data_IF_586009450215
#
_entry.id   IF_586009450215
#
_cell.length_a   1.000
_cell.length_b   1.000
_cell.length_c   1.000
_cell.angle_alpha   90.00
_cell.angle_beta   90.00
_cell.angle_gamma   90.00
#
_symmetry.space_group_name_H-M   'P 1'
#
loop_
_entity.id
_entity.type
_entity.pdbx_description
1 polymer ?
#
# COMPACT_ATOMS: atom_id res chain seq x y z
N UNK A 1 -51.93 25.91 -7.08
CA UNK A 1 -51.63 25.95 -8.49
C UNK A 1 -50.46 27.49 -9.02
N UNK A 2 -49.64 27.22 -9.03
CA UNK A 2 -49.19 26.73 -10.64
C UNK A 2 -47.31 26.69 -10.84
N UNK A 3 -47.18 26.17 -11.64
CA UNK A 3 -45.72 26.74 -12.99
C UNK A 3 -44.10 26.61 -12.20
N UNK A 4 -43.22 25.14 -12.70
CA UNK A 4 -42.34 25.52 -12.95
C UNK A 4 -41.76 25.94 -13.83
N UNK A 5 -40.49 26.71 -13.87
CA UNK A 5 -39.59 27.23 -15.04
C UNK A 5 -38.21 26.08 -14.65
N UNK A 6 -37.69 25.93 -15.74
CA UNK A 6 -36.61 25.24 -15.94
C UNK A 6 -35.62 26.47 -16.57
N UNK A 7 -34.21 26.38 -16.06
CA UNK A 7 -33.18 26.78 -16.32
C UNK A 7 -32.05 26.04 -16.40
N UNK A 8 -30.96 25.67 -17.22
CA UNK A 8 -30.16 25.30 -18.62
C UNK A 8 -28.52 25.55 -18.23
N UNK A 9 -28.07 24.96 -18.03
CA UNK A 9 -26.55 24.82 -18.43
C UNK A 9 -25.84 25.96 -17.66
N UNK A 10 -24.20 25.78 -17.21
CA UNK A 10 -23.23 25.41 -18.19
C UNK A 10 -22.13 24.46 -17.71
N UNK A 11 -21.15 23.55 -17.95
CA UNK A 11 -20.41 22.40 -17.87
C UNK A 11 -19.31 23.36 -17.75
N UNK A 12 -18.27 23.36 -16.77
CA UNK A 12 -16.89 24.16 -17.13
C UNK A 12 -16.08 22.94 -15.54
N UNK A 13 -16.21 22.05 -15.47
CA UNK A 13 -15.43 21.56 -14.81
C UNK A 13 -14.12 20.59 -15.36
N UNK A 14 -13.23 21.42 -15.25
CA UNK A 14 -11.90 21.08 -15.44
C UNK A 14 -11.37 19.27 -15.39
N UNK A 15 -11.36 18.97 -16.17
CA UNK A 15 -10.50 17.52 -15.91
C UNK A 15 -9.33 17.72 -15.41
N UNK A 16 -9.22 17.69 -14.03
CA UNK A 16 -8.35 17.33 -13.70
C UNK A 16 -7.92 16.02 -13.20
N UNK A 17 -6.60 15.84 -13.93
CA UNK A 17 -6.13 14.54 -13.91
C UNK A 17 -6.39 13.52 -12.57
N UNK A 18 -7.16 12.57 -12.56
CA UNK A 18 -6.87 11.51 -11.68
C UNK A 18 -5.96 11.34 -11.07
N UNK A 19 -5.00 11.83 -10.22
CA UNK A 19 -4.03 10.89 -9.57
C UNK A 19 -4.45 9.86 -8.74
N UNK A 20 -4.28 8.71 -9.21
CA UNK A 20 -4.87 7.52 -8.30
C UNK A 20 -3.96 7.47 -6.44
N UNK A 21 -5.78 7.59 -5.82
CA UNK A 21 -5.03 7.58 -4.24
C UNK A 21 -6.16 7.27 -4.12
N UNK A 22 -5.96 6.84 -2.34
CA UNK A 22 -6.91 6.14 -1.44
C UNK A 22 -8.09 5.22 -1.48
N UNK A 23 -8.54 5.25 -2.95
CA UNK A 23 -9.91 4.78 -3.43
C UNK A 23 -9.28 3.14 -4.21
N UNK A 24 -7.81 2.73 -4.21
CA UNK A 24 -7.59 1.24 -4.84
C UNK A 24 -8.30 0.16 -3.71
N UNK A 25 -9.68 -0.71 -3.97
CA UNK A 25 -9.90 -1.39 -3.13
C UNK A 25 -8.96 -2.69 -2.89
N UNK A 26 -7.97 -2.71 -3.85
CA UNK A 26 -6.88 -3.73 -3.85
C UNK A 26 -5.67 -3.53 -3.46
N UNK A 27 -5.33 -2.23 -2.64
CA UNK A 27 -4.64 -1.44 -2.16
C UNK A 27 -4.43 -1.10 -0.42
N UNK A 28 -5.40 -1.15 0.21
CA UNK A 28 -5.76 -1.17 1.76
C UNK A 28 -5.92 -2.72 1.89
N UNK A 29 -5.43 -3.39 3.56
CA UNK A 29 -5.61 -4.36 3.71
C UNK A 29 -7.39 -4.19 4.31
N UNK A 30 -7.54 -5.60 4.25
CA UNK A 30 -8.95 -5.81 4.65
C UNK A 30 -9.30 -5.55 6.52
N UNK A 31 -9.91 -5.38 6.65
CA UNK A 31 -10.33 -4.68 8.15
C UNK A 31 -10.02 -5.57 9.14
N UNK A 32 -9.88 -7.15 8.86
CA UNK A 32 -9.35 -7.92 10.08
C UNK A 32 -7.69 -8.25 9.90
N UNK A 33 -6.99 -7.57 9.20
CA UNK A 33 -5.59 -7.36 8.85
C UNK A 33 -5.57 -5.94 9.07
N UNK A 34 -5.93 -4.98 9.22
CA UNK A 34 -5.67 -3.71 9.43
C UNK A 34 -5.85 -3.11 10.82
N UNK A 35 -5.00 -3.46 11.35
CA UNK A 35 -4.98 -3.40 12.42
C UNK A 35 -2.84 -3.20 13.13
N UNK A 36 -2.89 -2.69 14.25
CA UNK A 36 -1.23 -2.71 14.80
C UNK A 36 -0.84 -4.10 15.17
N UNK A 37 0.31 -4.51 14.26
CA UNK A 37 0.95 -5.98 14.79
C UNK A 37 1.39 -5.86 16.09
N UNK A 38 1.14 -6.58 16.54
CA UNK A 38 0.89 -7.13 18.24
C UNK A 38 2.72 -7.82 18.48
N UNK A 39 3.14 -8.14 17.61
CA UNK A 39 4.57 -8.25 17.79
C UNK A 39 5.61 -7.20 17.87
N UNK A 40 7.01 -7.34 17.30
CA UNK A 40 7.94 -6.17 17.19
C UNK A 40 8.34 -6.03 15.46
N UNK A 41 7.57 -4.95 15.16
CA UNK A 41 7.87 -4.60 13.91
C UNK A 41 9.46 -3.66 13.62
N UNK A 42 9.96 -4.42 12.81
CA UNK A 42 11.13 -3.39 12.74
C UNK A 42 11.25 -2.48 10.79
N UNK A 43 10.73 -1.23 11.38
CA UNK A 43 10.30 -0.20 10.07
C UNK A 43 11.51 0.21 9.48
N UNK A 44 12.07 -0.11 7.64
CA UNK A 44 13.33 0.61 7.04
C UNK A 44 12.63 1.06 5.87
N UNK A 45 12.83 2.76 6.22
CA UNK A 45 12.44 3.97 5.16
C UNK A 45 13.54 3.59 4.26
N UNK A 46 13.28 3.25 2.91
CA UNK A 46 14.59 3.60 1.81
C UNK A 46 14.08 4.08 0.45
N UNK A 47 15.24 4.76 -0.06
CA UNK A 47 14.76 5.66 -1.36
C UNK A 47 14.73 4.23 -2.57
N UNK A 48 13.34 4.58 -3.04
CA UNK A 48 13.31 3.42 -4.30
C UNK A 48 13.83 3.11 -4.82
N UNK A 49 15.02 3.48 -5.51
CA UNK A 49 16.68 2.47 -5.91
C UNK A 49 16.80 1.80 -4.80
N UNK A 50 16.45 1.91 -3.62
CA UNK A 50 17.30 0.49 -2.98
C UNK A 50 16.43 -0.19 -2.42
N UNK A 51 14.83 -0.34 -2.94
CA UNK A 51 13.55 -1.23 -2.33
C UNK A 51 13.68 -2.18 -2.61
N UNK A 52 14.09 -2.47 -4.33
CA UNK A 52 13.62 -3.62 -4.78
C UNK A 52 14.70 -4.72 -4.27
N UNK A 53 16.17 -4.41 -4.40
CA UNK A 53 17.19 -4.91 -3.76
C UNK A 53 16.94 -5.20 -2.70
N UNK A 54 16.52 -4.67 -1.28
CA UNK A 54 16.61 -4.50 -0.27
C UNK A 54 15.43 -5.76 0.11
N UNK A 55 14.56 -5.72 -0.70
CA UNK A 55 13.03 -6.33 -0.92
C UNK A 55 13.63 -7.85 -1.38
N UNK A 56 14.26 -8.06 -2.38
CA UNK A 56 14.82 -9.79 -2.72
C UNK A 56 15.50 -9.71 -1.85
N UNK A 57 16.61 -9.36 -1.05
CA UNK A 57 17.29 -9.70 0.04
C UNK A 57 16.61 -10.45 0.89
N UNK A 58 15.39 -9.24 1.65
CA UNK A 58 14.55 -10.00 2.82
C UNK A 58 13.63 -11.00 2.54
N UNK A 59 12.87 -11.47 0.86
CA UNK A 59 12.51 -12.48 0.36
C UNK A 59 13.37 -13.38 0.59
N UNK A 60 14.54 -13.50 -0.36
CA UNK A 60 15.49 -14.86 -0.08
C UNK A 60 15.57 -14.96 1.52
N UNK A 61 15.94 -14.22 2.20
CA UNK A 61 16.53 -14.30 3.77
C UNK A 61 15.29 -15.46 4.21
N UNK A 62 14.04 -14.85 4.64
CA UNK A 62 12.90 -15.19 4.93
C UNK A 62 12.67 -16.71 4.35
N UNK A 63 12.60 -17.19 2.92
CA UNK A 63 11.83 -17.78 2.08
C UNK A 63 10.62 -17.17 1.89
N UNK A 64 10.29 -16.26 1.42
CA UNK A 64 8.96 -15.22 0.86
C UNK A 64 8.45 -15.74 -0.67
N UNK A 65 7.67 -16.44 -0.55
CA UNK A 65 7.32 -16.84 -2.42
C UNK A 65 7.45 -16.11 -2.96
N UNK A 66 6.88 -14.55 -2.71
CA UNK A 66 7.04 -13.81 -3.65
C UNK A 66 8.24 -13.17 -4.41
N UNK A 67 7.65 -12.15 -5.35
CA UNK A 67 9.19 -11.90 -6.28
C UNK A 67 9.44 -10.39 -6.03
N UNK A 68 10.71 -9.67 -5.77
CA UNK A 68 10.65 -8.34 -6.32
C UNK A 68 10.10 -7.68 -7.73
N UNK A 69 9.64 -6.30 -7.86
CA UNK A 69 9.33 -5.69 -8.84
C UNK A 69 9.82 -4.17 -8.94
N UNK A 70 10.37 -4.03 -10.40
CA UNK A 70 10.79 -2.58 -10.67
C UNK A 70 9.99 -1.30 -10.02
N UNK A 71 8.59 -1.82 -9.72
CA UNK A 71 7.58 -0.20 -9.56
C UNK A 71 7.36 -0.91 -7.82
N UNK A 72 8.74 -2.19 -7.16
CA UNK A 72 8.22 -2.21 -5.78
C UNK A 72 8.45 -0.78 -4.79
N UNK A 73 6.91 -1.02 -3.74
CA UNK A 73 6.55 0.18 -3.00
C UNK A 73 7.71 0.35 -1.70
N UNK A 74 7.06 -1.27 -1.34
CA UNK A 74 7.88 -1.71 -0.15
C UNK A 74 7.29 -3.46 -0.18
N UNK A 75 7.55 -3.90 0.92
CA UNK A 75 8.03 -5.95 1.39
C UNK A 75 7.57 -5.32 2.94
N UNK A 76 7.39 -6.92 2.88
CA UNK A 76 7.21 -7.19 4.68
C UNK A 76 7.70 -8.89 4.51
N UNK A 77 8.23 -9.09 5.75
CA UNK A 77 8.36 -10.37 5.90
C UNK A 77 8.23 -10.92 7.54
N UNK A 78 7.78 -12.04 7.78
CA UNK A 78 7.97 -12.36 9.13
C UNK A 78 9.43 -13.02 9.14
N UNK A 79 10.00 -12.70 10.54
CA UNK A 79 11.41 -12.90 10.42
C UNK A 79 11.86 -13.20 11.45
N UNK A 80 10.71 -13.88 12.45
CA UNK A 80 10.17 -14.67 14.08
C UNK A 80 9.04 -15.11 14.15
N UNK A 81 9.02 -15.67 14.82
CA UNK A 81 7.12 -16.16 15.57
C UNK A 81 6.51 -14.66 16.36
N UNK A 82 7.47 -13.29 16.66
CA UNK A 82 6.67 -12.32 17.37
C UNK A 82 7.23 -11.42 16.28
N UNK A 83 8.08 -11.38 15.10
CA UNK A 83 9.00 -10.29 14.56
C UNK A 83 8.46 -10.10 13.00
N UNK A 84 8.22 -8.42 12.58
CA UNK A 84 7.91 -8.54 11.28
C UNK A 84 8.87 -7.43 10.59
N UNK A 85 9.85 -7.79 9.92
CA UNK A 85 10.59 -6.56 8.95
C UNK A 85 9.87 -5.53 8.35
N UNK A 86 9.80 -4.55 7.69
CA UNK A 86 9.09 -3.91 6.87
C UNK A 86 10.09 -3.16 6.23
N UNK A 87 9.95 -3.07 5.19
CA UNK A 87 11.03 -2.11 3.58
C UNK A 87 9.84 -1.33 3.20
N UNK A 88 9.93 0.17 3.30
CA UNK A 88 9.09 1.40 2.95
C UNK A 88 9.66 2.27 2.20
N UNK A 89 9.42 2.42 0.83
CA UNK A 89 10.08 3.71 0.13
C UNK A 89 10.12 5.06 0.97
N UNK A 90 10.93 5.65 0.99
CA UNK A 90 11.42 7.06 1.81
C UNK A 90 10.24 7.96 1.67
N UNK A 91 9.80 8.51 0.22
CA UNK A 91 9.12 9.17 -0.31
C UNK A 91 7.99 8.82 -1.25
N UNK A 92 6.70 9.74 -1.47
CA UNK A 92 5.76 9.26 -2.47
C UNK A 92 5.94 8.76 -3.51
N UNK A 93 6.05 7.67 -4.26
CA UNK A 93 6.25 6.29 -5.61
C UNK A 93 4.88 5.64 -5.91
N UNK A 94 5.03 6.04 -6.92
CA UNK A 94 3.78 5.13 -7.47
C UNK A 94 2.51 5.72 -7.33
N UNK A 95 2.10 7.21 -6.71
CA UNK A 95 0.83 7.51 -6.25
C UNK A 95 0.75 7.05 -4.81
N UNK A 96 1.56 6.72 -4.05
CA UNK A 96 1.42 5.70 -2.49
C UNK A 96 2.37 6.65 -1.71
N UNK A 97 1.92 6.89 -0.66
CA UNK A 97 3.01 7.76 0.38
C UNK A 97 3.28 6.64 1.06
N UNK A 98 4.49 7.46 1.85
CA UNK A 98 4.73 6.27 2.34
C UNK A 98 4.21 5.47 3.47
N UNK A 99 3.16 6.11 4.36
CA UNK A 99 2.21 5.65 5.36
C UNK A 99 1.15 5.05 4.68
N UNK A 100 0.78 4.87 3.83
CA UNK A 100 0.16 4.26 2.87
C UNK A 100 0.80 2.35 2.51
N UNK A 101 1.71 2.75 2.31
CA UNK A 101 2.38 1.34 2.12
C UNK A 101 3.10 1.00 3.75
N UNK A 102 3.31 1.70 4.21
CA UNK A 102 3.26 0.88 5.97
C UNK A 102 1.99 0.52 6.02
N UNK A 103 0.98 0.80 6.05
CA UNK A 103 0.05 -0.02 6.31
C UNK A 103 -0.54 -0.85 5.87
N UNK A 104 -0.68 -1.20 4.60
CA UNK A 104 -0.46 -2.27 3.44
C UNK A 104 0.64 -3.04 4.00
N UNK A 105 1.69 -3.19 3.79
CA UNK A 105 3.02 -4.29 4.23
C UNK A 105 2.49 -4.80 5.80
N UNK A 106 2.17 -3.96 6.81
CA UNK A 106 1.79 -4.12 8.23
C UNK A 106 0.16 -5.45 7.97
N UNK A 107 -0.44 -5.27 6.99
CA UNK A 107 -1.78 -5.85 6.57
C UNK A 107 -0.74 -7.57 6.43
N UNK A 108 -0.15 -7.65 5.49
CA UNK A 108 0.74 -8.72 5.42
C UNK A 108 1.31 -9.33 7.15
N UNK A 109 2.02 -8.32 7.57
CA UNK A 109 2.20 -8.96 8.73
C UNK A 109 1.44 -9.29 9.53
N UNK A 110 0.13 -8.84 9.71
CA UNK A 110 -0.87 -9.47 10.15
C UNK A 110 -1.83 -10.60 9.43
N UNK A 111 -0.91 -11.28 8.62
CA UNK A 111 -1.51 -12.71 8.00
C UNK A 111 -2.10 -12.37 6.67
N UNK A 112 -2.39 -11.01 6.32
CA UNK A 112 -2.87 -11.06 4.66
C UNK A 112 -2.24 -11.77 3.74
N UNK A 113 -2.87 -12.41 2.90
CA UNK A 113 -2.05 -12.99 1.92
C UNK A 113 -1.18 -12.50 0.73
N UNK A 114 -0.46 -12.86 -0.13
CA UNK A 114 0.35 -11.69 -0.51
C UNK A 114 -0.35 -12.01 -2.14
N UNK A 115 -1.86 -12.97 -2.07
CA UNK A 115 -2.26 -12.86 -3.16
C UNK A 115 -3.69 -11.83 -3.07
N UNK A 116 -3.29 -11.11 -2.07
CA UNK A 116 -4.36 -9.78 -1.41
C UNK A 116 -6.25 -10.44 -1.47
N UNK A 117 -5.91 -11.97 -1.38
CA UNK A 117 -7.41 -12.17 -1.15
C UNK A 117 -7.82 -11.73 0.55
N UNK A 118 -9.13 -11.45 0.25
CA UNK A 118 -9.98 -11.64 1.46
C UNK A 118 -10.14 -13.24 2.13
#
# INVERSE_FOLDING_TARGET
>A
MLRALALVFFCLATIGSAVAGIKDPTWNPPARFDHAYSGKLTVRYLPQKQVVAACAKLFAKYKVAAKSSLVQRGCSAITSDTSCTVIVVDKTYALATPQAVLRHEIGHCNGWPASHSD
#
